data_IF_166038447265
#
_entry.id   IF_166038447265
#
_cell.length_a   1.000
_cell.length_b   1.000
_cell.length_c   1.000
_cell.angle_alpha   90.00
_cell.angle_beta   90.00
_cell.angle_gamma   90.00
#
_symmetry.space_group_name_H-M   'P 1'
#
loop_
_entity.id
_entity.type
_entity.pdbx_description
1 polymer ?
#
# COMPACT_ATOMS: atom_id res chain seq x y z
N UNK A 1 5.32 -19.83 7.93
CA UNK A 1 5.07 -19.69 9.74
C UNK A 1 3.72 -18.52 9.65
N UNK A 2 2.76 -18.48 10.44
CA UNK A 2 1.69 -18.07 10.94
C UNK A 2 2.28 -16.39 11.62
N UNK A 3 2.08 -15.15 10.74
CA UNK A 3 2.53 -13.79 12.03
C UNK A 3 1.78 -13.81 13.28
N UNK A 4 0.30 -14.56 13.00
CA UNK A 4 -0.56 -14.29 13.86
C UNK A 4 -0.27 -14.97 15.36
N UNK A 5 0.65 -15.99 15.71
CA UNK A 5 1.12 -16.92 16.19
C UNK A 5 1.61 -15.61 17.78
N UNK A 6 2.05 -15.02 16.92
CA UNK A 6 2.12 -13.41 18.43
C UNK A 6 1.61 -12.47 18.47
N UNK A 7 -0.01 -12.68 18.28
CA UNK A 7 -0.97 -11.40 18.44
C UNK A 7 -1.22 -10.44 17.60
N UNK A 8 0.25 -10.30 16.88
CA UNK A 8 -0.25 -8.94 15.62
C UNK A 8 -0.72 -9.09 14.36
N UNK A 9 -1.43 -7.95 14.02
CA UNK A 9 -1.75 -8.46 12.63
C UNK A 9 -0.26 -7.55 11.86
N UNK A 10 -0.47 -8.08 10.30
CA UNK A 10 0.27 -6.95 9.44
C UNK A 10 -0.46 -6.29 8.46
N UNK A 11 -0.36 -5.28 8.18
CA UNK A 11 -1.60 -4.52 6.98
C UNK A 11 -0.32 -3.95 6.01
N UNK A 12 -0.49 -4.96 5.17
CA UNK A 12 0.78 -3.60 3.47
C UNK A 12 -0.69 -2.30 3.29
N UNK A 13 -0.18 -1.16 3.81
CA UNK A 13 -0.97 -0.25 2.93
C UNK A 13 0.25 0.15 1.75
N UNK A 14 -0.19 -0.26 0.42
CA UNK A 14 -0.15 0.58 -0.95
C UNK A 14 -0.29 2.15 -1.16
N UNK A 15 0.48 2.99 -1.82
CA UNK A 15 0.34 4.49 -1.44
C UNK A 15 0.31 5.32 -0.36
N UNK A 16 1.05 4.22 0.58
CA UNK A 16 0.60 4.79 2.33
C UNK A 16 1.43 6.15 1.99
N UNK A 17 2.34 6.85 1.49
CA UNK A 17 2.84 8.11 1.57
C UNK A 17 2.23 9.04 0.66
N UNK A 18 0.45 8.23 0.13
CA UNK A 18 -0.37 9.77 0.27
C UNK A 18 -1.03 10.03 1.28
N UNK A 19 -1.91 11.19 0.86
CA UNK A 19 -3.03 11.80 2.13
C UNK A 19 -3.61 10.61 2.85
N UNK A 20 -4.49 10.49 2.06
CA UNK A 20 -5.04 9.45 2.64
C UNK A 20 -4.49 8.45 3.22
N UNK A 21 -3.41 7.55 2.70
CA UNK A 21 -2.79 6.53 3.23
C UNK A 21 -2.00 6.72 4.52
N UNK A 22 -1.40 7.81 4.64
CA UNK A 22 -0.50 8.27 5.81
C UNK A 22 -1.57 8.65 6.78
N UNK A 23 -2.79 8.67 6.80
CA UNK A 23 -3.57 9.03 8.01
C UNK A 23 -4.18 7.66 8.64
N UNK A 24 -4.63 6.78 7.37
CA UNK A 24 -4.92 5.00 7.21
C UNK A 24 -3.65 4.22 8.17
N UNK A 25 -1.93 4.59 7.96
CA UNK A 25 -1.35 4.13 8.99
C UNK A 25 -0.87 4.23 10.38
N UNK A 26 -1.73 5.62 10.20
CA UNK A 26 -1.66 6.21 11.60
C UNK A 26 -2.43 5.66 12.42
N UNK A 27 -3.89 5.25 11.67
CA UNK A 27 -4.80 4.20 12.66
C UNK A 27 -4.62 2.83 12.92
N UNK A 28 -3.69 2.49 11.63
CA UNK A 28 -3.30 0.78 11.76
C UNK A 28 -2.65 1.00 12.94
N UNK A 29 -1.35 1.71 12.89
CA UNK A 29 -0.37 1.68 14.47
C UNK A 29 -1.18 1.59 15.86
N UNK A 30 -2.08 2.95 15.71
CA UNK A 30 -2.85 2.86 17.17
C UNK A 30 -3.91 1.57 17.21
N UNK A 31 -4.12 0.83 16.38
CA UNK A 31 -4.85 -0.42 16.62
C UNK A 31 -3.74 -1.74 16.91
N UNK A 32 -2.98 -1.44 17.12
CA UNK A 32 -1.15 -2.09 17.42
C UNK A 32 -1.00 -3.27 16.55
N UNK A 33 -0.95 -2.61 15.26
CA UNK A 33 -1.15 -3.89 13.82
C UNK A 33 0.75 -3.32 13.58
N UNK A 34 1.47 -4.21 12.92
CA UNK A 34 2.79 -3.44 12.17
C UNK A 34 1.89 -3.11 10.54
N UNK A 35 2.99 -1.84 10.24
CA UNK A 35 2.07 -1.99 8.95
C UNK A 35 3.23 -1.74 7.63
N UNK A 36 3.58 -2.27 7.13
CA UNK A 36 4.64 -2.39 5.97
C UNK A 36 3.97 -1.63 4.89
N UNK A 37 4.37 -0.41 4.14
CA UNK A 37 4.33 0.61 3.57
C UNK A 37 4.81 0.79 2.71
N UNK A 38 4.10 0.30 1.19
CA UNK A 38 4.80 0.27 -0.54
C UNK A 38 4.25 1.79 -0.84
N UNK A 39 4.94 2.32 -1.58
CA UNK A 39 4.94 3.17 -2.02
C UNK A 39 6.31 3.86 -3.17
N UNK A 40 6.04 3.78 -4.65
CA UNK A 40 7.20 4.13 -5.64
C UNK A 40 7.23 5.93 -5.53
N UNK A 41 6.40 6.49 -4.57
CA UNK A 41 6.36 8.31 -4.70
C UNK A 41 5.86 8.95 -5.77
N UNK A 42 5.48 8.48 -6.86
CA UNK A 42 5.53 9.07 -7.64
C UNK A 42 4.14 10.21 -7.89
N UNK A 43 3.23 9.79 -7.22
CA UNK A 43 2.13 11.23 -6.17
C UNK A 43 2.41 11.29 -5.36
N UNK A 44 2.27 10.60 -4.29
CA UNK A 44 2.75 10.30 -2.39
C UNK A 44 4.16 11.04 -2.51
N UNK A 45 4.20 11.89 -1.36
CA UNK A 45 5.72 12.50 -0.22
C UNK A 45 5.78 11.63 0.75
N UNK A 46 7.14 11.14 0.81
CA UNK A 46 7.56 11.08 1.93
C UNK A 46 7.47 11.64 3.08
N UNK A 47 7.50 13.17 2.89
CA UNK A 47 6.75 13.98 4.15
C UNK A 47 6.04 13.45 4.93
N UNK A 48 4.86 12.52 4.09
CA UNK A 48 3.85 12.50 4.81
C UNK A 48 4.01 11.39 5.84
N UNK A 49 5.07 10.35 6.07
CA UNK A 49 5.41 9.08 6.51
C UNK A 49 6.68 9.24 7.76
N UNK A 50 7.10 10.86 7.34
CA UNK A 50 8.35 10.89 7.72
C UNK A 50 8.68 10.75 9.90
N UNK A 51 7.02 10.89 10.42
CA UNK A 51 6.87 11.28 11.42
C UNK A 51 6.76 9.32 12.21
N UNK A 52 6.83 8.77 10.99
CA UNK A 52 6.62 7.17 11.50
C UNK A 52 8.46 6.67 11.35
N UNK A 53 9.16 7.35 10.66
CA UNK A 53 10.70 6.91 11.10
C UNK A 53 11.19 6.53 12.01
N UNK A 54 11.62 5.24 12.52
CA UNK A 54 11.61 4.49 13.54
C UNK A 54 11.11 3.88 14.46
N UNK A 55 9.66 4.19 14.10
CA UNK A 55 9.10 3.12 14.89
C UNK A 55 8.74 1.65 14.54
N UNK A 56 8.55 1.52 15.78
CA UNK A 56 9.03 -0.51 16.21
C UNK A 56 8.48 -1.08 14.89
N UNK A 57 6.97 -0.72 14.57
CA UNK A 57 6.57 -1.56 14.13
C UNK A 57 5.55 -0.80 12.41
N UNK A 58 6.47 0.16 12.19
CA UNK A 58 6.24 0.48 10.63
C UNK A 58 7.75 0.45 9.89
N UNK A 59 7.06 0.01 8.87
CA UNK A 59 8.22 -0.32 7.78
C UNK A 59 7.81 0.80 6.15
N UNK A 60 8.83 1.13 5.63
CA UNK A 60 8.72 1.75 4.89
C UNK A 60 9.05 0.71 3.44
N UNK A 61 8.62 0.36 2.31
CA UNK A 61 9.32 -0.20 0.91
C UNK A 61 8.95 0.76 -0.25
N UNK A 62 10.36 1.16 -0.87
CA UNK A 62 10.03 1.67 -1.46
C UNK A 62 9.40 0.56 -3.13
N UNK A 63 8.75 0.61 -4.27
CA UNK A 63 8.23 0.00 -4.74
C UNK A 63 7.12 -0.05 -5.49
N UNK A 64 7.52 -0.16 -6.86
CA UNK A 64 6.09 0.18 -7.60
C UNK A 64 5.30 -1.17 -7.68
N UNK A 65 4.16 -1.48 -7.67
CA UNK A 65 2.88 -2.37 -7.76
C UNK A 65 2.72 -2.80 -8.96
N UNK A 66 3.44 -2.32 -10.09
CA UNK A 66 2.85 -3.00 -11.49
C UNK A 66 4.27 -3.90 -11.57
N UNK A 67 5.14 -4.28 -10.53
CA UNK A 67 5.94 -5.55 -10.63
C UNK A 67 5.42 -6.17 -9.20
N UNK A 68 5.60 -7.76 -9.42
CA UNK A 68 5.05 -8.79 -8.50
C UNK A 68 5.66 -8.40 -7.00
N UNK A 69 4.96 -8.37 -5.60
CA UNK A 69 5.74 -7.92 -4.43
C UNK A 69 5.06 -9.40 -3.40
N UNK A 70 6.57 -9.90 -3.03
CA UNK A 70 5.95 -11.29 -2.45
C UNK A 70 6.86 -10.82 -0.75
N UNK A 71 5.08 -10.49 -0.11
CA UNK A 71 5.88 -10.60 1.39
C UNK A 71 4.67 -11.35 1.90
N UNK A 72 5.15 -11.08 3.19
CA UNK A 72 3.75 -12.09 3.99
C UNK A 72 3.01 -10.73 4.95
N UNK A 73 1.52 -10.91 4.98
CA UNK A 73 0.89 -9.70 5.39
C UNK A 73 -0.67 -10.32 5.73
N UNK A 74 -1.11 -9.99 6.61
CA UNK A 74 -2.15 -10.02 7.14
C UNK A 74 -3.53 -9.56 6.82
N UNK A 75 -3.18 -8.42 5.80
CA UNK A 75 -4.70 -7.54 4.95
C UNK A 75 -3.99 -6.66 4.65
N UNK A 76 -3.98 -6.78 2.93
CA UNK A 76 -3.84 -5.41 2.07
C UNK A 76 -5.00 -4.24 1.92
N UNK A 77 -4.09 -2.93 2.17
CA UNK A 77 -5.05 -1.88 1.63
C UNK A 77 -4.32 -1.35 -0.12
N UNK A 78 -5.04 -1.29 -0.86
CA UNK A 78 -4.65 -0.97 -1.98
C UNK A 78 -5.26 0.28 -2.09
N UNK A 79 -4.59 1.10 -1.64
CA UNK A 79 -4.78 2.71 -2.01
C UNK A 79 -3.54 3.33 -3.00
N UNK A 80 -2.58 2.31 -4.00
CA UNK A 80 -1.35 2.62 -5.06
C UNK A 80 -2.87 3.14 -6.39
N UNK A 81 -2.85 4.45 -6.10
CA UNK A 81 -3.66 4.71 -7.85
C UNK A 81 -3.50 6.19 -8.26
N UNK A 82 -2.75 5.74 -9.55
CA UNK A 82 -2.43 7.42 -10.17
C UNK A 82 -3.65 8.41 -10.21
N UNK A 83 -4.30 8.70 -9.16
CA UNK A 83 -5.89 9.27 -9.24
C UNK A 83 -5.80 10.93 -9.86
N UNK A 84 -4.52 11.49 -10.04
CA UNK A 84 -4.25 12.32 -10.18
C UNK A 84 -4.53 13.15 -11.56
N UNK A 85 -5.03 14.27 -11.68
CA UNK A 85 -5.97 14.38 -13.15
C UNK A 85 -4.77 15.00 -14.29
N UNK A 86 -3.79 15.46 -13.46
CA UNK A 86 -2.42 15.70 -14.03
C UNK A 86 -2.00 15.33 -15.14
N UNK A 87 -1.48 14.05 -14.31
CA UNK A 87 -1.11 12.77 -14.73
C UNK A 87 -1.69 11.53 -15.44
N UNK A 88 -3.62 11.60 -15.57
CA UNK A 88 -4.06 10.91 -16.46
C UNK A 88 -3.84 11.61 -18.02
N UNK A 89 -3.83 13.33 -17.81
CA UNK A 89 -3.85 13.91 -18.64
C UNK A 89 -2.56 13.93 -19.93
N UNK A 90 -1.25 13.81 -18.87
CA UNK A 90 -0.18 13.54 -19.48
C UNK A 90 0.49 12.47 -20.03
N UNK A 91 -0.10 11.33 -19.37
CA UNK A 91 -0.23 9.96 -20.36
C UNK A 91 -1.58 8.78 -19.50
N UNK A 92 -2.41 9.21 -20.57
CA UNK A 92 -3.74 8.18 -19.87
C UNK A 92 -3.73 6.52 -20.31
N UNK A 93 -3.16 6.14 -21.29
CA UNK A 93 -2.59 4.87 -21.24
C UNK A 93 -1.67 4.30 -20.55
N UNK A 94 -0.52 4.83 -20.41
CA UNK A 94 0.47 4.43 -19.52
C UNK A 94 -0.46 4.39 -17.73
N UNK A 95 -1.14 5.43 -17.43
CA UNK A 95 -1.69 5.94 -16.30
C UNK A 95 -2.60 4.01 -15.66
N UNK A 96 -3.31 3.76 -16.91
CA UNK A 96 -4.34 3.35 -16.99
C UNK A 96 -3.53 1.70 -17.29
N UNK A 97 -2.40 0.96 -17.68
CA UNK A 97 -1.82 -0.02 -17.22
C UNK A 97 -1.40 0.10 -15.97
N UNK A 98 -0.58 1.01 -15.33
CA UNK A 98 -0.13 1.13 -14.06
C UNK A 98 -0.96 0.48 -12.96
N UNK A 99 -2.36 1.41 -13.05
CA UNK A 99 -3.23 0.99 -12.16
C UNK A 99 -4.06 -0.61 -12.59
N UNK A 100 -3.85 -1.23 -13.35
CA UNK A 100 -4.70 -2.15 -14.03
C UNK A 100 -3.70 -3.63 -13.40
N UNK A 101 -2.23 -3.53 -14.11
CA UNK A 101 -1.12 -4.01 -13.46
C UNK A 101 -1.06 -4.57 -11.95
N UNK A 102 -1.28 -2.95 -11.18
CA UNK A 102 -0.78 -2.80 -9.74
C UNK A 102 -2.42 -3.59 -9.40
N UNK A 103 -3.70 -3.23 -9.94
CA UNK A 103 -4.76 -4.19 -8.86
C UNK A 103 -4.58 -5.87 -9.13
N UNK A 104 -3.93 -6.38 -10.08
CA UNK A 104 -4.09 -7.68 -10.84
C UNK A 104 -2.89 -8.20 -9.78
N UNK A 105 -1.96 -7.48 -9.42
CA UNK A 105 -0.51 -7.61 -8.71
C UNK A 105 -1.12 -8.37 -7.32
N UNK A 106 -2.10 -7.08 -6.91
CA UNK A 106 -2.75 -6.88 -5.50
C UNK A 106 -3.82 -7.62 -5.07
N UNK A 107 -4.38 -8.15 -6.02
CA UNK A 107 -5.22 -9.58 -6.24
C UNK A 107 -4.73 -10.99 -6.15
N UNK A 108 -3.77 -10.92 -6.97
CA UNK A 108 -2.78 -12.28 -7.11
C UNK A 108 -1.69 -12.54 -5.23
N UNK A 109 -1.32 -10.92 -4.79
CA UNK A 109 -0.83 -11.15 -3.79
C UNK A 109 -2.25 -11.94 -2.70
N UNK A 110 -3.40 -11.35 -2.55
CA UNK A 110 -4.13 -11.28 -1.61
C UNK A 110 -4.53 -13.09 -1.77
N UNK A 111 -5.14 -13.30 -2.90
CA UNK A 111 -5.22 -14.44 -2.98
C UNK A 111 -4.30 -15.73 -2.81
N UNK A 112 -3.24 -15.18 -3.15
CA UNK A 112 -1.74 -16.48 -2.42
C UNK A 112 -2.00 -16.47 -0.93
N UNK A 113 -1.82 -15.09 -0.54
CA UNK A 113 -1.64 -15.38 0.80
C UNK A 113 -3.10 -15.40 2.10
N UNK A 114 -4.42 -15.78 1.02
CA UNK A 114 -5.60 -16.00 1.35
C UNK A 114 -6.24 -14.78 2.15
N UNK A 115 -5.88 -13.69 2.04
CA UNK A 115 -6.20 -12.78 3.14
C UNK A 115 -6.98 -11.59 2.20
N UNK A 116 -7.88 -10.49 3.45
CA UNK A 116 -8.40 -9.75 3.07
C UNK A 116 -7.60 -8.44 1.95
N UNK A 117 -8.19 -7.47 0.29
CA UNK A 117 -8.17 -6.95 0.12
C UNK A 117 -8.60 -5.68 0.53
N UNK A 118 -8.47 -4.69 0.75
CA UNK A 118 -9.40 -3.58 0.48
C UNK A 118 -8.83 -2.58 -0.49
N UNK A 119 -9.80 -2.22 -1.68
CA UNK A 119 -9.52 -1.44 -2.66
C UNK A 119 -9.78 -0.33 -2.81
N UNK A 120 -9.47 0.87 -2.80
CA UNK A 120 -9.77 2.29 -3.45
C UNK A 120 -10.36 2.48 -4.42
N UNK A 121 -11.59 3.26 -4.70
CA UNK A 121 -12.19 3.07 -5.92
C UNK A 121 -12.11 4.28 -6.43
N UNK A 122 -11.10 4.98 -7.51
CA UNK A 122 -11.26 6.20 -7.72
C UNK A 122 -12.48 6.51 -8.74
N UNK A 123 -13.36 7.53 -8.05
CA UNK A 123 -14.55 8.01 -9.09
C UNK A 123 -14.12 8.96 -9.95
#
# INVERSE_FOLDING_TARGET
>A
MKRQAYGRRRALVTGGAGFLGSHLIDRLLDRGDEVLCVDNLFTGDKRNIDHLAGHPRFEFMRHDICFPLYVEVDEIWNLACPASPIHYQHDPVQTTKTSVHGAINMLGLAKRLGVRIFQASTS
#
